data_IF_655936589730
#
_entry.id   IF_655936589730
#
_cell.length_a   1.000
_cell.length_b   1.000
_cell.length_c   1.000
_cell.angle_alpha   90.00
_cell.angle_beta   90.00
_cell.angle_gamma   90.00
#
_symmetry.space_group_name_H-M   'P 1'
#
loop_
_entity.id
_entity.type
_entity.pdbx_description
1 polymer ?
#
# COMPACT_ATOMS: atom_id res chain seq x y z
N UNK A 1 7.45 -0.90 31.45
CA UNK A 1 7.33 0.31 30.59
C UNK A 1 8.17 0.68 29.97
N UNK A 2 8.86 0.41 28.67
CA UNK A 2 9.71 1.08 27.88
C UNK A 2 9.05 2.30 27.26
N UNK A 3 9.96 3.19 26.78
CA UNK A 3 9.96 4.55 26.18
C UNK A 3 10.29 3.76 24.27
N UNK A 4 9.35 4.75 23.69
CA UNK A 4 9.37 3.87 22.42
C UNK A 4 10.26 4.27 21.67
N UNK A 5 11.36 5.47 21.82
CA UNK A 5 12.09 5.50 21.25
C UNK A 5 13.86 4.79 21.69
N UNK A 6 13.14 3.94 23.27
CA UNK A 6 14.10 2.84 23.29
C UNK A 6 14.24 1.69 22.55
N UNK A 7 12.94 1.52 21.82
CA UNK A 7 12.93 0.21 21.11
C UNK A 7 13.39 0.73 19.53
N UNK A 8 13.33 1.92 19.03
CA UNK A 8 14.02 2.14 17.81
C UNK A 8 15.60 1.52 17.56
N UNK A 9 16.10 2.33 18.91
CA UNK A 9 17.43 1.91 19.56
C UNK A 9 17.52 0.13 19.23
N UNK A 10 17.20 -0.25 19.04
CA UNK A 10 16.95 -2.17 18.59
C UNK A 10 16.62 -2.49 17.76
N UNK A 11 16.65 -1.59 16.84
CA UNK A 11 16.36 -2.31 15.14
C UNK A 11 17.43 -1.96 14.88
N UNK A 12 17.86 -3.16 13.84
CA UNK A 12 19.73 -2.97 13.58
C UNK A 12 19.80 -1.89 12.72
N UNK A 13 20.71 -1.56 12.60
CA UNK A 13 21.46 -0.33 12.27
C UNK A 13 21.30 0.26 10.29
N UNK A 14 20.76 -1.16 9.96
CA UNK A 14 20.65 -1.21 8.44
C UNK A 14 19.24 -0.81 8.20
N UNK A 15 18.36 -0.42 9.18
CA UNK A 15 17.04 0.29 8.83
C UNK A 15 16.69 1.38 9.58
N UNK A 16 17.96 1.31 10.35
CA UNK A 16 18.22 2.96 11.22
C UNK A 16 19.00 4.03 10.73
N UNK A 17 19.70 3.84 9.48
CA UNK A 17 20.42 4.63 8.84
C UNK A 17 19.39 6.04 8.51
N UNK A 18 19.05 6.04 8.02
CA UNK A 18 17.49 7.14 8.00
C UNK A 18 16.78 7.73 9.52
N UNK A 19 16.60 7.12 10.61
CA UNK A 19 16.81 7.85 11.56
C UNK A 19 17.17 8.93 12.61
N UNK A 20 18.73 8.78 12.19
CA UNK A 20 19.62 9.93 12.97
C UNK A 20 19.45 11.11 13.28
N UNK A 21 17.96 11.62 13.04
CA UNK A 21 17.58 12.80 13.33
C UNK A 21 16.11 12.87 13.70
N UNK A 22 15.82 11.84 14.43
CA UNK A 22 13.96 11.28 14.69
C UNK A 22 14.21 11.87 15.91
N UNK A 23 13.31 12.11 16.12
CA UNK A 23 12.62 12.54 17.55
C UNK A 23 11.60 11.28 18.02
N UNK A 24 11.48 10.67 18.84
CA UNK A 24 10.16 9.62 19.19
C UNK A 24 10.01 9.62 20.77
N UNK A 25 8.63 9.68 20.86
CA UNK A 25 7.60 9.60 22.31
C UNK A 25 6.42 8.52 22.45
N UNK A 26 6.04 8.71 23.47
CA UNK A 26 5.41 7.68 23.28
C UNK A 26 5.51 6.45 24.25
N UNK A 27 4.22 5.53 24.47
CA UNK A 27 4.38 4.58 25.67
C UNK A 27 4.34 3.31 24.69
N UNK A 28 5.65 2.50 25.19
CA UNK A 28 5.45 1.27 24.24
C UNK A 28 5.50 -0.33 25.54
N UNK A 29 4.88 -0.95 25.65
CA UNK A 29 4.38 -2.03 26.33
C UNK A 29 4.82 -3.42 25.43
N UNK A 30 5.57 -4.39 25.61
CA UNK A 30 5.65 -5.80 24.81
C UNK A 30 5.78 -6.76 25.88
N UNK A 31 4.79 -7.47 25.89
CA UNK A 31 4.16 -8.70 26.65
C UNK A 31 4.94 -10.13 26.04
N UNK A 32 6.31 -11.16 26.51
CA UNK A 32 6.33 -12.13 25.82
C UNK A 32 5.88 -13.46 26.43
N UNK A 33 5.07 -14.51 26.47
CA UNK A 33 5.90 -15.76 27.45
C UNK A 33 5.70 -17.22 26.20
N UNK A 34 6.16 -17.70 26.52
CA UNK A 34 6.52 -19.11 25.38
C UNK A 34 6.50 -20.17 26.79
N UNK A 35 5.75 -21.47 26.57
CA UNK A 35 5.57 -22.74 27.07
C UNK A 35 5.84 -23.69 26.70
N UNK A 36 6.45 -24.58 27.04
CA UNK A 36 6.47 -26.43 26.02
C UNK A 36 7.77 -26.21 25.34
N UNK A 37 8.26 -27.59 24.86
CA UNK A 37 8.91 -28.21 23.94
C UNK A 37 8.67 -27.64 22.57
N UNK A 38 9.04 -27.61 21.60
CA UNK A 38 9.23 -27.88 20.16
C UNK A 38 9.64 -29.16 20.12
N UNK A 39 8.56 -29.68 19.31
CA UNK A 39 8.64 -31.09 18.60
C UNK A 39 8.11 -31.17 17.34
N UNK A 40 9.35 -31.12 16.39
CA UNK A 40 8.87 -31.73 15.00
C UNK A 40 8.13 -30.19 14.78
N UNK A 41 6.77 -30.50 13.99
CA UNK A 41 6.37 -29.38 13.56
C UNK A 41 5.64 -28.34 14.28
N UNK A 42 5.44 -28.74 15.86
CA UNK A 42 4.54 -28.41 16.98
C UNK A 42 5.66 -27.57 17.63
N UNK A 43 4.70 -25.97 17.45
CA UNK A 43 5.54 -24.99 18.50
C UNK A 43 5.22 -24.91 19.55
N UNK A 44 6.23 -24.61 20.77
CA UNK A 44 5.48 -24.30 21.92
C UNK A 44 4.11 -23.22 22.29
N UNK A 45 3.76 -23.55 23.07
CA UNK A 45 2.51 -22.11 23.52
C UNK A 45 2.87 -20.75 23.47
N UNK A 46 3.01 -20.00 22.49
CA UNK A 46 3.62 -18.57 23.09
C UNK A 46 2.09 -17.42 22.88
N UNK A 47 2.42 -16.35 23.29
CA UNK A 47 1.98 -15.57 23.05
C UNK A 47 3.03 -13.76 23.08
N UNK A 48 2.95 -13.15 22.07
CA UNK A 48 3.33 -12.23 22.42
C UNK A 48 2.40 -10.39 22.21
N UNK A 49 1.90 -10.17 23.04
CA UNK A 49 1.20 -8.88 22.51
C UNK A 49 2.36 -7.78 22.97
N UNK A 50 1.54 -6.16 21.87
CA UNK A 50 2.70 -5.57 21.88
C UNK A 50 1.24 -4.42 21.90
N UNK A 51 1.70 -3.07 22.65
CA UNK A 51 0.97 -2.25 22.82
C UNK A 51 1.60 -0.46 22.48
N UNK A 52 1.71 0.71 21.59
CA UNK A 52 2.02 1.30 21.41
C UNK A 52 0.39 2.43 21.91
N UNK A 53 0.79 3.42 23.10
CA UNK A 53 0.00 4.39 23.05
C UNK A 53 0.77 5.56 23.12
N UNK A 54 0.16 6.64 22.12
CA UNK A 54 0.15 7.87 22.12
C UNK A 54 1.67 8.11 21.66
N UNK A 55 1.89 7.12 20.98
CA UNK A 55 3.16 7.32 19.67
C UNK A 55 3.27 8.09 18.99
N UNK A 56 4.49 8.72 18.94
CA UNK A 56 4.95 10.15 18.13
C UNK A 56 6.17 10.32 17.66
N UNK A 57 6.53 10.63 16.20
CA UNK A 57 7.96 10.93 15.68
C UNK A 57 7.62 12.05 14.89
N UNK A 58 9.25 12.34 15.32
CA UNK A 58 9.45 13.93 13.89
C UNK A 58 10.28 13.57 13.46
N UNK A 59 10.87 14.14 12.54
CA UNK A 59 11.90 14.44 12.14
C UNK A 59 12.98 15.84 12.41
N UNK A 60 13.90 15.79 13.28
CA UNK A 60 14.17 17.42 13.50
C UNK A 60 13.97 18.09 12.48
N UNK A 61 14.50 17.58 11.03
CA UNK A 61 14.54 18.90 9.77
C UNK A 61 13.07 19.54 9.61
N UNK A 62 12.11 18.37 9.83
CA UNK A 62 10.76 18.73 9.13
C UNK A 62 9.49 19.29 10.49
N UNK A 63 8.54 20.60 9.91
CA UNK A 63 7.60 21.06 10.75
C UNK A 63 6.69 20.17 11.50
N UNK A 64 6.49 19.57 11.12
CA UNK A 64 5.05 18.39 11.94
C UNK A 64 5.86 17.04 12.34
N UNK A 65 4.92 16.69 13.08
CA UNK A 65 5.07 15.21 13.93
C UNK A 65 3.71 14.34 13.30
N UNK A 66 4.12 13.01 13.03
CA UNK A 66 3.22 11.85 13.37
C UNK A 66 2.63 11.76 14.70
N UNK A 67 1.41 12.03 15.06
CA UNK A 67 1.35 11.85 16.47
C UNK A 67 -0.10 10.92 16.43
N UNK A 68 -0.44 10.65 17.80
CA UNK A 68 -1.73 9.73 18.22
C UNK A 68 -1.71 8.21 17.65
N UNK A 69 -0.53 7.36 17.33
CA UNK A 69 0.08 6.32 17.12
C UNK A 69 0.05 5.75 17.99
N UNK A 70 -1.35 4.59 18.04
CA UNK A 70 -2.05 3.96 18.60
C UNK A 70 -1.74 2.58 18.23
N UNK A 71 -0.77 1.42 18.56
CA UNK A 71 -1.57 -0.07 18.34
C UNK A 71 -1.53 -0.78 18.91
N UNK A 72 -2.05 -1.95 18.91
CA UNK A 72 -2.43 -3.06 19.27
C UNK A 72 -2.48 -4.24 18.58
N UNK A 73 -1.33 -4.96 18.66
CA UNK A 73 -1.32 -6.50 17.72
C UNK A 73 -0.82 -7.39 19.08
N UNK A 74 -1.50 -8.34 18.69
CA UNK A 74 -1.15 -9.74 19.30
C UNK A 74 -0.98 -10.77 18.56
N UNK A 75 0.34 -11.69 18.33
CA UNK A 75 0.18 -12.67 17.74
C UNK A 75 0.56 -14.25 18.91
N UNK A 76 -0.45 -15.52 18.65
CA UNK A 76 -0.20 -15.87 19.95
C UNK A 76 -0.53 -17.83 18.68
N UNK A 77 -0.08 -18.74 19.67
CA UNK A 77 0.27 -19.82 19.24
C UNK A 77 -0.43 -20.75 20.78
N UNK A 78 -1.60 -21.72 20.52
CA UNK A 78 -1.80 -22.71 21.78
C UNK A 78 -0.74 -23.55 22.19
N UNK A 79 0.38 -23.91 21.65
CA UNK A 79 1.09 -24.85 21.59
C UNK A 79 1.32 -26.31 20.59
N UNK A 80 1.10 -25.92 19.43
CA UNK A 80 0.68 -26.84 18.10
C UNK A 80 0.89 -25.99 16.89
N UNK A 81 0.84 -26.65 16.04
CA UNK A 81 1.26 -26.34 14.65
C UNK A 81 1.38 -24.85 14.04
N UNK A 82 1.86 -24.45 13.03
CA UNK A 82 1.77 -23.06 12.86
C UNK A 82 0.57 -22.47 12.25
N UNK A 83 -0.33 -23.32 11.29
CA UNK A 83 -1.45 -23.24 11.28
C UNK A 83 -2.79 -22.73 12.45
N UNK A 84 -2.23 -23.01 14.01
CA UNK A 84 -3.06 -22.74 15.08
C UNK A 84 -2.37 -21.23 15.38
N UNK A 85 -1.34 -20.74 14.46
CA UNK A 85 -1.12 -19.16 15.07
C UNK A 85 -2.19 -18.28 14.66
N UNK A 86 -2.34 -17.23 15.82
CA UNK A 86 -3.40 -16.01 14.95
C UNK A 86 -2.61 -14.98 15.31
N UNK A 87 -2.49 -14.24 14.35
CA UNK A 87 -1.93 -12.67 14.19
C UNK A 87 -3.22 -11.66 14.31
N UNK A 88 -3.02 -10.88 15.19
CA UNK A 88 -4.26 -10.07 15.27
C UNK A 88 -3.98 -8.52 15.70
N UNK A 89 -3.94 -7.47 15.05
CA UNK A 89 -3.84 -6.08 15.09
C UNK A 89 -5.26 -5.55 15.41
N UNK A 90 -5.63 -5.49 16.37
CA UNK A 90 -7.01 -4.89 16.76
C UNK A 90 -6.78 -3.41 16.52
N UNK A 91 -6.08 -2.78 16.66
CA UNK A 91 -5.93 -1.59 16.61
C UNK A 91 -4.64 -1.08 16.14
N UNK A 92 -4.88 -0.23 14.95
CA UNK A 92 -3.74 0.71 14.10
C UNK A 92 -4.12 1.89 13.93
N UNK A 93 -3.97 3.38 14.30
CA UNK A 93 -3.96 3.93 13.99
C UNK A 93 -3.12 5.35 14.08
N UNK A 94 -3.26 6.62 13.36
CA UNK A 94 -2.18 7.26 13.59
C UNK A 94 -3.08 8.75 13.20
N UNK A 95 -2.04 9.77 13.32
CA UNK A 95 -2.25 11.47 12.77
C UNK A 95 -1.10 11.86 12.01
N UNK A 96 -1.80 12.21 10.90
CA UNK A 96 -0.20 12.93 9.81
C UNK A 96 -0.76 14.17 9.63
N UNK A 97 -0.30 15.11 10.20
CA UNK A 97 -0.87 16.72 9.75
C UNK A 97 -2.19 17.16 9.80
N UNK A 98 -2.66 16.81 11.07
CA UNK A 98 -4.47 16.81 10.83
C UNK A 98 -5.26 15.68 10.14
N UNK A 99 -4.49 15.17 9.09
CA UNK A 99 -5.33 13.90 8.66
C UNK A 99 -4.93 12.49 9.48
N UNK A 100 -5.98 11.69 9.54
CA UNK A 100 -6.35 10.85 10.76
C UNK A 100 -6.20 9.30 9.56
N UNK A 101 -5.36 8.15 9.95
CA UNK A 101 -5.81 6.98 9.37
C UNK A 101 -6.03 5.55 10.58
N UNK A 102 -6.64 4.93 10.36
CA UNK A 102 -7.00 3.69 11.19
C UNK A 102 -6.89 2.05 10.48
N UNK A 103 -6.54 0.89 10.97
CA UNK A 103 -6.48 -0.13 10.23
C UNK A 103 -6.77 -0.77 10.89
N UNK A 104 -7.47 -2.01 11.11
CA UNK A 104 -7.17 -3.40 11.67
C UNK A 104 -6.38 -5.06 10.29
N UNK A 105 -6.04 -5.63 11.20
CA UNK A 105 -5.80 -7.18 10.55
C UNK A 105 -5.77 -7.69 11.70
N UNK A 106 -6.73 -9.28 11.30
CA UNK A 106 -6.61 -10.61 11.46
C UNK A 106 -6.35 -11.70 10.73
N UNK A 107 -5.51 -12.93 11.06
CA UNK A 107 -5.34 -13.65 10.03
C UNK A 107 -5.38 -15.02 10.87
N UNK A 108 -5.48 -15.94 10.32
CA UNK A 108 -5.44 -17.43 11.08
C UNK A 108 -4.89 -18.57 9.88
N UNK A 109 -4.87 -19.88 10.14
CA UNK A 109 -4.54 -20.65 9.58
C UNK A 109 -3.58 -20.73 8.37
N UNK A 110 -2.07 -19.92 8.60
CA UNK A 110 -1.58 -19.28 7.60
C UNK A 110 -0.66 -20.06 7.15
N UNK A 111 -0.40 -21.15 7.21
CA UNK A 111 -0.21 -22.46 6.22
C UNK A 111 -0.81 -22.81 5.09
N UNK A 112 -1.88 -23.58 5.89
CA UNK A 112 -2.73 -24.58 5.08
C UNK A 112 -3.99 -23.71 4.32
N UNK A 113 -4.55 -22.86 4.85
CA UNK A 113 -5.58 -21.91 3.84
C UNK A 113 -5.72 -20.35 4.61
N UNK A 114 -5.11 -19.39 4.80
CA UNK A 114 -5.07 -18.42 5.21
C UNK A 114 -6.17 -17.66 5.11
N UNK A 115 -6.94 -17.31 6.35
CA UNK A 115 -8.31 -16.90 7.14
C UNK A 115 -7.89 -15.60 7.00
N UNK A 116 -8.31 -14.76 7.01
CA UNK A 116 -8.07 -13.05 7.20
C UNK A 116 -9.48 -11.93 6.85
N UNK A 117 -9.09 -10.93 7.77
CA UNK A 117 -9.87 -9.71 7.77
C UNK A 117 -9.03 -8.68 8.15
N UNK A 118 -9.12 -7.74 7.09
CA UNK A 118 -8.72 -6.37 6.97
C UNK A 118 -9.62 -5.18 7.18
N UNK A 119 -9.13 -4.16 7.93
CA UNK A 119 -9.64 -3.36 7.29
C UNK A 119 -8.50 -2.24 7.24
N UNK A 120 -9.51 -0.64 6.30
CA UNK A 120 -8.59 0.44 6.29
C UNK A 120 -9.45 1.93 6.39
N UNK A 121 -9.59 2.49 6.94
CA UNK A 121 -10.35 3.43 6.87
C UNK A 121 -9.44 4.94 7.42
N UNK A 122 -9.60 6.22 6.19
CA UNK A 122 -8.58 6.91 6.70
C UNK A 122 -9.16 8.40 5.59
N UNK A 123 -8.22 9.65 5.88
CA UNK A 123 -7.84 10.66 5.00
C UNK A 123 -6.65 11.07 4.85
N UNK A 124 -5.78 11.09 3.51
CA UNK A 124 -4.51 11.45 3.55
C UNK A 124 -4.34 12.59 3.01
N UNK A 125 -3.50 13.91 3.15
CA UNK A 125 -3.13 14.67 2.45
C UNK A 125 -1.99 14.70 2.37
N UNK A 126 -1.41 14.30 0.98
CA UNK A 126 -0.51 14.09 0.15
C UNK A 126 0.58 14.96 0.43
N UNK A 127 0.07 16.37 -0.30
CA UNK A 127 0.89 17.80 0.43
C UNK A 127 1.17 17.82 1.77
N UNK A 128 0.65 17.00 2.47
CA UNK A 128 1.18 17.28 4.10
C UNK A 128 2.34 16.19 4.51
N UNK A 129 2.71 15.27 3.66
CA UNK A 129 3.51 14.32 3.56
C UNK A 129 5.09 15.19 3.82
N UNK A 130 4.99 15.57 3.26
CA UNK A 130 6.32 16.69 3.02
C UNK A 130 6.82 17.50 4.61
N UNK A 131 5.95 17.35 5.19
CA UNK A 131 6.06 18.06 6.35
C UNK A 131 6.11 17.53 7.59
N UNK A 132 6.15 15.84 7.38
CA UNK A 132 6.26 14.54 8.17
C UNK A 132 7.54 13.94 7.96
N UNK A 133 7.34 13.74 6.75
CA UNK A 133 8.48 13.08 5.92
C UNK A 133 9.61 13.45 5.01
N UNK A 134 10.96 13.13 4.87
CA UNK A 134 11.73 14.13 3.72
C UNK A 134 11.40 13.24 2.65
N UNK A 135 10.87 13.95 1.57
CA UNK A 135 11.22 13.67 0.54
C UNK A 135 12.57 13.95 -0.21
N UNK A 136 13.03 13.02 -1.40
CA UNK A 136 14.05 13.37 -2.31
C UNK A 136 13.82 14.89 -2.82
N UNK A 137 14.92 15.73 -3.37
CA UNK A 137 14.90 16.69 -3.78
C UNK A 137 14.37 16.45 -5.35
N UNK A 138 13.49 17.67 -5.58
CA UNK A 138 12.88 17.41 -7.04
C UNK A 138 11.54 16.43 -6.82
N UNK A 139 11.29 15.95 -5.90
CA UNK A 139 10.02 15.39 -5.81
C UNK A 139 8.94 16.19 -5.75
N UNK A 140 7.80 16.64 -5.63
CA UNK A 140 6.76 17.19 -5.39
C UNK A 140 5.71 15.96 -5.50
N UNK A 141 5.00 16.18 -4.34
CA UNK A 141 3.45 15.16 -3.97
C UNK A 141 2.42 16.11 -3.31
N UNK A 142 1.15 15.91 -3.95
CA UNK A 142 0.09 16.71 -3.32
C UNK A 142 -1.40 15.88 -3.66
N UNK A 143 -2.35 16.53 -2.82
CA UNK A 143 -3.61 15.59 -3.58
C UNK A 143 -3.72 15.09 -2.31
N UNK A 144 -5.17 14.16 -2.06
CA UNK A 144 -5.90 14.36 -1.15
C UNK A 144 -6.71 12.29 -1.55
N UNK A 145 -6.21 11.20 -0.70
CA UNK A 145 -6.56 10.32 -0.65
C UNK A 145 -7.41 9.61 0.78
N UNK A 146 -8.61 9.23 0.40
CA UNK A 146 -10.03 9.25 1.36
C UNK A 146 -10.25 7.38 1.34
N UNK A 147 -10.31 6.80 2.19
CA UNK A 147 -10.52 5.35 1.97
C UNK A 147 -11.29 4.81 3.06
N UNK A 148 -12.37 4.02 2.97
CA UNK A 148 -12.83 3.26 4.19
C UNK A 148 -13.32 1.75 3.09
N UNK A 149 -12.20 0.72 3.55
CA UNK A 149 -12.32 -0.54 2.91
C UNK A 149 -12.35 -1.83 4.26
N UNK A 150 -13.04 -2.63 3.46
CA UNK A 150 -12.71 -3.78 4.40
C UNK A 150 -12.79 -5.29 3.66
N UNK A 151 -11.67 -5.72 4.23
CA UNK A 151 -11.90 -7.11 2.99
C UNK A 151 -11.78 -8.33 3.86
N UNK A 152 -12.66 -9.49 3.71
CA UNK A 152 -12.27 -11.05 4.48
C UNK A 152 -12.75 -11.88 3.80
N UNK A 153 -11.96 -13.17 4.17
CA UNK A 153 -11.84 -14.16 3.15
C UNK A 153 -11.15 -15.33 3.23
N UNK A 154 -10.75 -16.44 2.66
CA UNK A 154 -9.54 -17.65 2.39
C UNK A 154 -8.94 -17.31 1.39
N UNK A 155 -7.47 -18.01 1.12
CA UNK A 155 -6.52 -17.84 0.15
C UNK A 155 -7.27 -18.65 -0.58
N UNK A 156 -7.47 -19.80 -0.46
CA UNK A 156 -8.15 -21.05 -1.13
C UNK A 156 -9.26 -20.69 -2.50
N UNK A 157 -9.93 -19.36 -1.48
CA UNK A 157 -11.06 -18.72 -1.98
C UNK A 157 -10.75 -17.86 -3.44
N UNK A 158 -9.53 -16.90 -3.11
CA UNK A 158 -8.73 -16.23 -4.10
C UNK A 158 -8.13 -17.25 -5.18
N UNK A 159 -7.70 -18.18 -4.90
CA UNK A 159 -6.52 -19.28 -5.81
C UNK A 159 -7.69 -19.52 -6.78
N UNK A 160 -9.03 -19.85 -6.31
CA UNK A 160 -9.97 -20.86 -7.33
C UNK A 160 -10.65 -20.00 -7.62
N UNK A 161 -10.70 -18.56 -7.66
CA UNK A 161 -11.18 -17.45 -8.32
C UNK A 161 -13.37 -16.93 -7.90
N UNK A 162 -13.11 -17.85 -6.34
CA UNK A 162 -14.20 -17.98 -5.89
C UNK A 162 -14.72 -16.49 -5.05
N UNK A 163 -14.28 -15.35 -5.93
CA UNK A 163 -14.72 -14.36 -5.03
C UNK A 163 -16.21 -14.06 -4.68
N UNK A 164 -17.03 -14.68 -4.93
CA UNK A 164 -18.54 -14.31 -4.27
C UNK A 164 -18.54 -14.52 -2.83
N UNK A 165 -17.85 -15.69 -2.19
CA UNK A 165 -17.27 -16.01 -0.99
C UNK A 165 -16.28 -15.29 -0.17
N UNK A 166 -15.59 -14.25 -0.75
CA UNK A 166 -15.56 -13.09 0.46
C UNK A 166 -15.82 -11.90 0.20
N UNK A 167 -15.43 -11.26 2.04
CA UNK A 167 -16.08 -10.29 1.81
C UNK A 167 -15.19 -9.38 1.41
N UNK A 168 -15.49 -7.67 0.20
CA UNK A 168 -15.05 -7.15 -0.19
C UNK A 168 -15.87 -5.54 -0.38
N UNK A 169 -15.89 -4.77 0.95
CA UNK A 169 -16.76 -3.99 0.39
C UNK A 169 -16.18 -2.27 0.66
N UNK A 170 -16.38 -1.14 0.50
CA UNK A 170 -15.94 -0.08 1.02
C UNK A 170 -15.96 1.11 -0.36
N UNK A 171 -15.05 2.35 -0.30
CA UNK A 171 -14.89 3.50 -1.16
C UNK A 171 -13.49 3.80 -1.19
N UNK A 172 -13.00 3.71 -2.13
CA UNK A 172 -11.58 4.83 -2.10
C UNK A 172 -11.46 5.53 -3.54
N UNK A 173 -11.44 7.49 -2.63
CA UNK A 173 -11.20 8.29 -3.55
C UNK A 173 -10.00 9.18 -3.69
N UNK A 174 -9.59 9.43 -4.57
CA UNK A 174 -8.73 10.58 -5.40
C UNK A 174 -8.73 11.57 -5.40
N UNK A 175 -8.10 12.64 -4.67
CA UNK A 175 -8.69 13.89 -5.16
C UNK A 175 -7.14 14.79 -5.54
N UNK A 176 -7.26 15.83 -6.90
CA UNK A 176 -6.06 16.23 -7.02
C UNK A 176 -4.57 15.64 -7.23
N UNK A 177 -4.44 14.40 -6.68
CA UNK A 177 -3.17 13.85 -6.38
C UNK A 177 -2.08 14.18 -7.74
N UNK A 178 -1.06 14.97 -7.69
CA UNK A 178 -0.25 15.04 -8.35
C UNK A 178 1.60 14.36 -8.14
N UNK A 179 1.90 13.85 -8.94
CA UNK A 179 3.64 14.02 -8.45
C UNK A 179 3.91 14.52 -9.57
N UNK A 180 4.90 15.04 -9.24
CA UNK A 180 5.96 15.64 -9.73
C UNK A 180 7.87 15.02 -9.63
N UNK A 181 8.06 14.42 -10.22
CA UNK A 181 9.41 13.55 -10.43
C UNK A 181 10.50 14.33 -11.51
N UNK A 182 11.65 14.41 -11.13
CA UNK A 182 12.74 15.66 -11.53
C UNK A 182 12.90 14.66 -13.20
N UNK A 183 12.86 15.62 -14.41
CA UNK A 183 13.45 14.70 -15.86
C UNK A 183 11.86 14.42 -16.43
N UNK A 184 10.74 14.24 -15.89
CA UNK A 184 9.45 13.62 -16.17
C UNK A 184 8.17 14.38 -16.17
N UNK A 185 7.62 13.94 -17.03
CA UNK A 185 6.08 14.73 -16.84
C UNK A 185 5.38 15.01 -15.52
N UNK A 186 4.72 15.84 -15.16
CA UNK A 186 3.99 15.95 -14.32
C UNK A 186 2.63 14.78 -14.20
N UNK A 187 2.80 14.30 -13.59
CA UNK A 187 1.39 13.32 -13.34
C UNK A 187 -0.10 13.35 -12.62
N UNK A 188 -0.61 14.09 -13.03
CA UNK A 188 -1.65 14.54 -12.15
C UNK A 188 -2.75 13.41 -12.42
N UNK A 189 -3.57 12.86 -11.09
CA UNK A 189 -5.12 12.44 -11.03
C UNK A 189 -6.19 13.85 -10.50
N UNK A 190 -6.99 13.99 -11.13
CA UNK A 190 -7.54 15.10 -10.89
C UNK A 190 -8.62 14.38 -10.04
N UNK A 191 -9.46 13.67 -10.22
CA UNK A 191 -10.04 12.74 -9.57
C UNK A 191 -10.17 11.15 -10.07
N UNK A 192 -9.99 9.81 -9.03
CA UNK A 192 -10.30 8.73 -9.13
C UNK A 192 -11.16 8.31 -8.23
N UNK A 193 -12.64 7.77 -8.25
CA UNK A 193 -13.67 7.15 -7.57
C UNK A 193 -14.23 5.95 -7.62
N UNK A 194 -13.58 5.04 -6.61
CA UNK A 194 -13.64 3.96 -7.17
C UNK A 194 -14.95 2.90 -5.87
N UNK A 195 -15.63 2.11 -5.75
CA UNK A 195 -16.34 1.41 -5.22
C UNK A 195 -16.41 0.03 -5.64
N UNK A 196 -15.74 -0.99 -4.12
CA UNK A 196 -15.49 -2.35 -3.80
C UNK A 196 -16.49 -3.07 -3.45
N UNK A 197 -16.49 -4.09 -4.60
CA UNK A 197 -17.40 -5.72 -4.21
C UNK A 197 -16.81 -6.55 -4.02
N UNK A 198 -17.00 -8.25 -3.66
CA UNK A 198 -16.43 -9.11 -4.11
C UNK A 198 -15.91 -9.30 -5.37
N UNK A 199 -17.90 -9.14 -6.51
CA UNK A 199 -17.35 -8.63 -7.60
C UNK A 199 -16.58 -8.23 -8.13
N UNK A 200 -16.24 -6.98 -7.97
CA UNK A 200 -15.66 -6.06 -9.04
C UNK A 200 -15.27 -5.10 -8.42
N UNK A 201 -14.59 -4.37 -8.98
CA UNK A 201 -14.24 -2.80 -8.42
C UNK A 201 -15.04 -1.87 -9.07
N UNK A 202 -15.76 -1.09 -9.14
CA UNK A 202 -16.74 -0.23 -10.29
C UNK A 202 -15.43 1.46 -10.12
N UNK A 203 -15.05 1.81 -11.63
CA UNK A 203 -14.75 2.99 -11.11
C UNK A 203 -15.38 3.90 -11.64
N UNK A 204 -16.06 4.88 -11.17
CA UNK A 204 -17.04 5.46 -11.65
C UNK A 204 -16.60 6.90 -12.13
N UNK A 205 -15.63 7.60 -11.68
CA UNK A 205 -14.60 8.48 -12.56
C UNK A 205 -13.25 8.54 -12.21
N UNK A 206 -12.75 7.89 -13.65
CA UNK A 206 -10.88 8.28 -13.36
C UNK A 206 -10.98 9.95 -14.81
N UNK A 207 -10.09 10.56 -13.72
CA UNK A 207 -9.66 11.75 -14.82
C UNK A 207 -7.96 11.82 -14.40
N UNK A 208 -6.80 11.69 -15.55
CA UNK A 208 -5.41 11.45 -15.42
C UNK A 208 -5.07 12.60 -16.33
N UNK A 209 -3.95 13.09 -15.76
CA UNK A 209 -3.31 14.02 -17.10
C UNK A 209 -1.63 13.94 -16.87
N UNK A 210 -0.88 13.89 -17.86
CA UNK A 210 0.61 13.68 -17.89
C UNK A 210 1.22 13.92 -18.88
N UNK A 211 1.72 15.65 -18.26
CA UNK A 211 2.20 16.59 -19.07
C UNK A 211 0.94 17.39 -20.02
N UNK A 212 1.21 16.88 -21.12
CA UNK A 212 -0.22 17.72 -21.90
C UNK A 212 -1.23 16.37 -22.44
N UNK A 213 -1.09 15.14 -22.03
CA UNK A 213 -1.94 14.60 -22.18
C UNK A 213 -2.71 14.05 -21.34
N UNK A 214 -4.12 13.96 -21.65
CA UNK A 214 -5.29 13.96 -20.33
C UNK A 214 -6.13 12.56 -20.92
N UNK A 215 -6.51 11.41 -19.74
CA UNK A 215 -7.53 10.82 -20.23
C UNK A 215 -8.30 10.88 -18.94
N UNK A 216 -9.58 10.68 -19.43
CA UNK A 216 -10.72 10.35 -18.59
C UNK A 216 -10.91 8.83 -18.61
N UNK A 217 -11.61 7.50 -17.73
CA UNK A 217 -12.12 6.41 -17.89
C UNK A 217 -13.35 6.60 -16.91
N UNK A 218 -14.52 5.78 -16.86
CA UNK A 218 -14.90 4.53 -15.95
C UNK A 218 -15.71 3.57 -16.62
N UNK A 219 -15.84 2.25 -15.67
CA UNK A 219 -16.24 1.13 -15.45
C UNK A 219 -15.84 0.25 -14.72
N UNK A 220 -15.94 -1.17 -15.31
CA UNK A 220 -15.76 -2.12 -14.12
C UNK A 220 -14.64 -3.18 -14.18
N UNK A 221 -14.17 -3.37 -13.35
CA UNK A 221 -12.84 -4.11 -13.35
C UNK A 221 -13.18 -5.49 -11.84
N UNK A 222 -12.48 -7.07 -12.88
CA UNK A 222 -12.87 -7.93 -12.05
C UNK A 222 -11.64 -8.62 -11.98
N UNK A 223 -11.71 -9.77 -10.78
CA UNK A 223 -10.53 -10.00 -10.49
C UNK A 223 -9.04 -9.18 -9.99
N UNK A 224 -9.38 -7.70 -9.61
CA UNK A 224 -8.77 -7.08 -8.74
C UNK A 224 -8.36 -7.34 -7.15
N UNK A 225 -8.70 -8.53 -6.93
CA UNK A 225 -8.28 -8.73 -5.48
C UNK A 225 -7.23 -9.98 -5.77
N UNK A 226 -7.46 -10.80 -6.73
CA UNK A 226 -6.71 -12.16 -6.61
C UNK A 226 -5.49 -11.53 -7.74
N UNK A 227 -5.50 -9.91 -8.71
CA UNK A 227 -4.55 -9.15 -9.42
C UNK A 227 -3.64 -8.64 -8.10
N UNK A 228 -4.14 -8.01 -7.28
CA UNK A 228 -3.45 -7.15 -5.59
C UNK A 228 -2.36 -8.22 -4.99
N UNK A 229 -3.28 -8.89 -4.38
CA UNK A 229 -2.77 -10.21 -4.00
C UNK A 229 -1.90 -11.40 -4.45
N UNK A 230 -1.92 -11.69 -5.53
CA UNK A 230 -1.41 -13.17 -6.07
C UNK A 230 -0.73 -12.31 -7.89
N UNK A 231 -0.79 -11.32 -8.40
CA UNK A 231 -0.16 -10.73 -9.95
C UNK A 231 -1.16 -11.74 -10.69
N UNK A 232 -2.50 -12.00 -10.44
CA UNK A 232 -3.46 -12.40 -11.03
C UNK A 232 -3.74 -11.68 -12.02
N UNK A 233 -4.51 -12.08 -13.50
CA UNK A 233 -5.14 -11.27 -14.16
C UNK A 233 -6.32 -10.17 -13.88
N UNK A 234 -6.13 -9.04 -13.98
CA UNK A 234 -7.16 -8.22 -13.97
C UNK A 234 -7.81 -7.92 -15.43
N UNK A 235 -9.15 -8.27 -15.23
CA UNK A 235 -9.95 -8.40 -16.52
C UNK A 235 -11.14 -6.94 -16.28
N UNK A 236 -11.37 -6.78 -17.04
CA UNK A 236 -12.67 -5.49 -17.04
C UNK A 236 -12.75 -4.80 -18.36
N UNK A 237 -14.21 -3.97 -18.16
CA UNK A 237 -14.22 -2.72 -19.40
C UNK A 237 -14.32 -1.72 -18.90
N UNK A 238 -13.80 -0.89 -19.35
CA UNK A 238 -13.34 0.52 -19.30
C UNK A 238 -13.99 1.54 -20.67
N UNK A 239 -14.69 2.40 -20.27
CA UNK A 239 -14.96 3.33 -21.19
C UNK A 239 -14.07 4.44 -21.04
N UNK A 240 -12.96 4.72 -21.85
CA UNK A 240 -11.85 5.67 -22.30
C UNK A 240 -12.18 6.77 -22.87
N UNK A 241 -11.95 8.08 -22.57
CA UNK A 241 -11.62 9.11 -23.17
C UNK A 241 -11.03 10.07 -22.92
N UNK A 242 -10.20 10.54 -24.21
CA UNK A 242 -9.04 11.51 -24.02
C UNK A 242 -9.26 12.82 -25.02
N UNK A 243 -8.89 13.81 -24.80
CA UNK A 243 -8.87 15.10 -25.65
C UNK A 243 -7.55 15.53 -26.41
N UNK A 244 -6.37 14.49 -25.81
CA UNK A 244 -5.19 14.90 -26.12
C UNK A 244 -4.43 13.54 -25.84
N UNK A 245 -4.10 12.99 -27.12
CA UNK A 245 -2.42 11.91 -26.08
C UNK A 245 -1.01 12.55 -27.31
N UNK A 246 -0.11 12.88 -26.25
CA UNK A 246 0.95 13.06 -27.23
C UNK A 246 1.54 12.17 -26.31
N UNK A 247 1.68 11.12 -27.47
CA UNK A 247 2.43 9.82 -27.45
C UNK A 247 3.91 10.17 -27.71
N UNK A 248 4.35 10.93 -27.74
CA UNK A 248 6.41 11.40 -27.68
C UNK A 248 6.50 11.80 -26.67
N UNK A 249 5.12 12.63 -25.84
CA UNK A 249 5.89 13.64 -24.35
C UNK A 249 5.57 11.68 -23.48
N UNK A 250 5.37 10.91 -23.33
CA UNK A 250 4.54 10.09 -23.01
C UNK A 250 5.92 8.82 -22.82
N UNK A 251 6.28 8.86 -24.16
CA UNK A 251 7.83 7.66 -24.58
C UNK A 251 9.18 8.57 -23.97
N UNK A 252 9.21 9.83 -24.36
CA UNK A 252 10.03 10.02 -23.35
C UNK A 252 10.26 10.11 -21.91
N UNK A 253 9.25 10.02 -21.50
CA UNK A 253 9.52 9.98 -19.97
C UNK A 253 9.15 8.52 -19.34
N UNK A 254 9.01 7.07 -20.78
CA UNK A 254 9.15 6.33 -19.45
C UNK A 254 10.95 6.02 -19.57
N UNK A 255 11.33 5.34 -18.58
CA UNK A 255 12.80 5.23 -18.04
C UNK A 255 13.01 4.37 -19.80
N UNK A 256 14.40 4.54 -20.34
CA UNK A 256 15.21 3.83 -21.07
C UNK A 256 15.19 2.75 -20.23
N UNK A 257 15.14 1.49 -20.73
CA UNK A 257 15.44 0.13 -20.01
C UNK A 257 17.09 0.24 -20.20
N UNK A 258 17.94 0.89 -19.28
CA UNK A 258 19.24 0.53 -19.51
C UNK A 258 20.01 -1.21 -18.97
N UNK A 259 20.89 -0.86 -19.93
CA UNK A 259 21.97 -2.14 -19.93
C UNK A 259 22.76 -1.78 -21.27
N UNK A 260 23.51 -0.71 -21.41
CA UNK A 260 24.05 -0.97 -23.05
C UNK A 260 25.17 0.47 -22.72
N UNK A 261 26.36 0.31 -22.65
CA UNK A 261 27.42 1.38 -23.36
C UNK A 261 27.02 2.14 -24.81
N UNK A 262 27.24 3.36 -24.31
CA UNK A 262 27.15 3.99 -25.50
C UNK A 262 28.31 3.46 -26.29
N UNK A 263 28.13 3.10 -27.51
CA UNK A 263 28.82 3.02 -28.83
C UNK A 263 28.06 3.39 -29.85
N UNK A 264 28.61 4.64 -30.61
CA UNK A 264 28.36 5.43 -31.61
C UNK A 264 28.01 4.66 -32.90
N UNK A 265 26.92 5.86 -33.77
CA UNK A 265 26.57 5.06 -34.82
C UNK A 265 26.14 3.48 -34.91
N UNK A 266 23.99 3.84 -34.55
CA UNK A 266 23.68 2.67 -35.44
C UNK A 266 22.33 3.38 -35.71
N UNK A 267 21.62 2.24 -36.86
CA UNK A 267 20.70 2.94 -37.33
C UNK A 267 19.46 3.75 -36.35
N UNK A 268 18.71 4.36 -36.71
CA UNK A 268 17.38 4.23 -35.81
C UNK A 268 16.78 3.52 -35.81
N UNK A 269 16.73 2.86 -34.39
CA UNK A 269 15.62 1.74 -33.98
C UNK A 269 14.37 1.79 -34.12
N UNK A 270 13.89 1.11 -34.44
CA UNK A 270 11.91 1.20 -34.61
C UNK A 270 11.55 1.40 -33.36
N UNK A 271 10.53 1.96 -33.55
CA UNK A 271 9.82 2.20 -32.24
C UNK A 271 9.21 1.36 -31.40
N UNK A 272 9.89 0.83 -30.43
CA UNK A 272 9.86 0.18 -29.31
C UNK A 272 8.31 0.26 -28.85
N UNK A 273 7.28 -1.05 -29.13
CA UNK A 273 6.09 -1.23 -28.53
C UNK A 273 5.80 -0.95 -27.21
N UNK A 274 5.37 -0.22 -26.66
CA UNK A 274 4.68 -0.36 -25.44
C UNK A 274 4.11 -1.89 -25.15
N UNK A 275 5.22 -2.64 -24.25
CA UNK A 275 4.79 -3.60 -23.67
C UNK A 275 3.56 -3.84 -22.60
N UNK A 276 2.12 -3.95 -23.04
CA UNK A 276 0.94 -4.16 -22.21
C UNK A 276 1.44 -5.27 -21.16
N UNK A 277 1.02 -5.31 -19.49
CA UNK A 277 1.68 -6.20 -19.10
C UNK A 277 0.44 -7.58 -18.84
N UNK A 278 1.05 -8.42 -19.50
CA UNK A 278 0.31 -9.49 -19.49
C UNK A 278 -0.84 -9.80 -18.35
N UNK A 279 -0.84 -9.88 -17.55
CA UNK A 279 -2.04 -10.12 -16.30
C UNK A 279 -3.17 -9.13 -16.49
N UNK A 280 -2.97 -7.84 -17.77
CA UNK A 280 -4.06 -7.12 -18.12
C UNK A 280 -4.91 -7.74 -19.09
N UNK A 281 -6.13 -7.51 -18.79
CA UNK A 281 -7.11 -8.23 -20.03
C UNK A 281 -8.12 -7.67 -19.94
N UNK A 282 -8.13 -6.18 -20.37
CA UNK A 282 -9.21 -4.76 -20.49
C UNK A 282 -9.67 -4.89 -21.43
N UNK A 283 -10.83 -4.73 -21.73
CA UNK A 283 -11.89 -3.76 -23.33
C UNK A 283 -12.05 -2.24 -22.82
N UNK A 284 -11.60 -2.18 -23.80
CA UNK A 284 -11.42 -0.40 -23.50
C UNK A 284 -12.34 -0.13 -25.11
N UNK A 285 -13.28 0.70 -24.58
CA UNK A 285 -14.44 1.32 -25.62
C UNK A 285 -14.20 2.74 -25.68
#
# INVERSE_FOLDING_TARGET
KVQFKDVLSLIPAFYTREFKNLTAGGELSMELWARGEMRGPALPAFELKTEVRNGSFQYSSLPKAVTDINIAARVSNPGSVMDKTVVDLSKFGLRMAGNSVAATFYATNLVSDPVFRASADGRVDLGAVKEVYPLEKGVDLGGLITADLKLSGRMSDIEKNRYERLGAQGTFVVEGVGLTLPNLPAVRIRRAAATVTPAAMTLGEFGLTVGRSDLSANGQLTGYIGYLLRDDVLSGRLYVKSELLDLNEIMDAMPSAEGGAADEEAPAEPVRAIEVPRNLNLSLN
#
